data_IF_507933660075
#
_entry.id   IF_507933660075
#
_cell.length_a   1.000
_cell.length_b   1.000
_cell.length_c   1.000
_cell.angle_alpha   90.00
_cell.angle_beta   90.00
_cell.angle_gamma   90.00
#
_symmetry.space_group_name_H-M   'P 1'
#
loop_
_entity.id
_entity.type
_entity.pdbx_description
1 polymer ?
#
# COMPACT_ATOMS: atom_id res chain seq x y z
N UNK A 1 58.14 -26.10 -1.24
CA UNK A 1 57.53 -25.22 0.36
C UNK A 1 56.75 -23.68 -0.34
N UNK A 2 55.99 -23.89 -0.56
CA UNK A 2 55.33 -22.42 -0.85
C UNK A 2 53.62 -22.32 0.02
N UNK A 3 53.99 -21.47 0.50
CA UNK A 3 53.18 -21.52 1.81
C UNK A 3 51.85 -20.85 0.80
N UNK A 4 50.74 -20.91 0.84
CA UNK A 4 49.33 -20.34 0.45
C UNK A 4 48.67 -19.74 1.17
N UNK A 5 48.90 -18.53 1.28
CA UNK A 5 48.22 -18.33 2.72
C UNK A 5 46.54 -17.83 2.36
N UNK A 6 45.65 -18.32 3.12
CA UNK A 6 44.05 -18.29 3.24
C UNK A 6 43.41 -16.77 3.63
N UNK A 7 43.74 -15.95 3.02
CA UNK A 7 42.72 -14.57 3.45
C UNK A 7 41.31 -14.74 3.91
N UNK A 8 41.53 -15.42 5.17
CA UNK A 8 39.66 -15.36 5.67
C UNK A 8 39.18 -13.99 5.70
N UNK A 9 38.18 -13.64 4.79
CA UNK A 9 37.51 -12.89 5.08
C UNK A 9 36.28 -12.27 6.34
N UNK A 10 37.14 -11.68 6.93
CA UNK A 10 36.37 -10.96 8.09
C UNK A 10 35.40 -10.63 8.06
N UNK A 11 34.77 -11.06 8.58
CA UNK A 11 32.95 -11.31 8.77
C UNK A 11 32.44 -9.65 9.61
N UNK A 12 31.90 -8.53 9.32
CA UNK A 12 32.10 -7.72 9.72
C UNK A 12 31.82 -7.78 11.70
N UNK A 13 32.14 -7.89 12.12
CA UNK A 13 32.16 -8.14 13.96
C UNK A 13 31.04 -6.67 13.98
N UNK A 14 29.97 -6.43 14.59
CA UNK A 14 28.71 -5.59 14.79
C UNK A 14 29.52 -5.27 16.55
N UNK A 15 30.00 -4.13 16.75
CA UNK A 15 30.50 -3.52 18.05
C UNK A 15 28.61 -4.01 18.82
N UNK A 16 29.07 -4.75 19.90
CA UNK A 16 27.83 -4.52 20.67
C UNK A 16 26.27 -4.20 21.65
N UNK A 17 25.87 -3.99 20.20
CA UNK A 17 24.58 -3.45 20.29
C UNK A 17 23.35 -4.43 20.18
N UNK A 18 22.22 -3.85 20.62
CA UNK A 18 20.78 -5.21 20.68
C UNK A 18 20.52 -4.96 19.19
N UNK A 19 20.58 -7.19 18.99
CA UNK A 19 20.19 -7.08 17.53
C UNK A 19 18.76 -7.32 17.65
N UNK A 20 18.05 -7.14 16.57
CA UNK A 20 16.66 -7.20 15.97
C UNK A 20 16.73 -8.35 15.08
N UNK A 21 15.65 -9.00 14.60
CA UNK A 21 15.06 -9.81 13.86
C UNK A 21 14.61 -8.96 12.18
N UNK A 22 14.98 -9.07 10.89
CA UNK A 22 14.64 -8.30 10.21
C UNK A 22 14.70 -9.05 8.92
N UNK A 23 13.73 -8.71 8.02
CA UNK A 23 13.67 -9.37 6.82
C UNK A 23 14.49 -8.43 5.68
N UNK A 24 15.95 -9.55 5.00
CA UNK A 24 16.81 -8.51 4.39
C UNK A 24 16.85 -8.84 2.86
N UNK A 25 16.95 -8.18 2.29
CA UNK A 25 17.32 -8.27 0.63
C UNK A 25 18.44 -7.85 0.25
N UNK A 26 19.53 -8.45 -0.52
CA UNK A 26 20.52 -7.98 -1.06
C UNK A 26 20.77 -7.76 -2.16
N UNK A 27 19.75 -8.26 -3.66
CA UNK A 27 19.13 -7.87 -4.51
C UNK A 27 18.03 -8.68 -5.00
N UNK A 28 17.36 -7.51 -6.11
CA UNK A 28 16.11 -7.86 -6.59
C UNK A 28 15.90 -8.61 -7.39
N UNK A 29 14.81 -9.54 -6.83
CA UNK A 29 14.28 -11.21 -7.61
C UNK A 29 13.18 -11.65 -6.86
N UNK A 30 13.01 -12.67 -7.15
CA UNK A 30 11.60 -13.80 -6.72
C UNK A 30 11.72 -13.71 -5.25
N UNK A 31 10.51 -14.21 -4.32
CA UNK A 31 10.41 -13.91 -3.31
C UNK A 31 11.61 -14.38 -2.33
N UNK A 32 12.36 -15.64 -2.99
CA UNK A 32 13.24 -15.86 -1.97
C UNK A 32 14.61 -15.56 -2.08
N UNK A 33 14.83 -13.85 -2.06
CA UNK A 33 15.56 -12.98 -1.98
C UNK A 33 15.51 -12.46 -0.81
N UNK A 34 14.07 -12.70 0.16
CA UNK A 34 14.03 -11.85 1.48
C UNK A 34 14.24 -13.38 2.58
N UNK A 35 15.19 -12.81 2.94
CA UNK A 35 15.87 -13.52 4.08
C UNK A 35 15.76 -13.17 5.64
N UNK A 36 15.46 -14.19 6.20
CA UNK A 36 15.31 -13.31 7.47
C UNK A 36 16.84 -13.11 8.65
N UNK A 37 17.21 -12.32 8.89
CA UNK A 37 18.70 -12.23 9.20
C UNK A 37 18.51 -11.32 10.51
N UNK A 38 19.50 -11.80 11.78
CA UNK A 38 20.08 -10.44 12.88
C UNK A 38 20.44 -9.36 11.90
N UNK A 39 20.35 -8.14 12.58
CA UNK A 39 20.70 -6.54 12.10
C UNK A 39 20.84 -5.81 13.45
N UNK A 40 21.56 -5.08 13.43
CA UNK A 40 21.26 -3.68 14.63
C UNK A 40 20.07 -3.44 15.19
N UNK A 41 19.53 -3.26 16.15
CA UNK A 41 18.16 -2.49 16.09
C UNK A 41 18.59 -1.35 16.24
N UNK A 42 17.71 -0.16 15.58
CA UNK A 42 18.51 1.48 15.66
C UNK A 42 17.71 2.21 16.44
N UNK A 43 18.57 2.97 16.81
CA UNK A 43 18.13 4.31 17.95
C UNK A 43 17.45 5.37 17.49
N UNK A 44 16.55 6.01 17.85
CA UNK A 44 15.73 6.90 17.44
C UNK A 44 17.21 8.12 17.46
N UNK A 45 16.87 8.63 16.84
CA UNK A 45 17.31 10.51 16.91
C UNK A 45 16.26 11.18 17.16
N UNK A 46 16.86 12.45 17.42
CA UNK A 46 16.03 13.79 18.24
C UNK A 46 14.65 13.75 17.62
N UNK A 47 14.16 13.57 16.89
CA UNK A 47 12.88 13.81 16.55
C UNK A 47 12.13 12.36 15.78
N UNK A 48 12.76 11.61 15.76
CA UNK A 48 12.51 9.94 15.89
C UNK A 48 11.65 9.40 17.12
N UNK A 49 10.78 8.47 16.58
CA UNK A 49 10.37 7.55 17.68
C UNK A 49 10.69 6.22 17.05
N UNK A 50 11.22 5.32 18.21
CA UNK A 50 11.44 3.78 17.96
C UNK A 50 10.37 2.95 18.11
N UNK A 51 9.53 2.04 16.85
CA UNK A 51 8.49 1.63 17.07
C UNK A 51 8.78 0.00 17.14
N UNK A 52 8.59 -0.79 17.93
CA UNK A 52 8.67 -2.00 17.92
C UNK A 52 7.03 -2.58 17.38
N UNK A 53 7.37 -3.12 16.26
CA UNK A 53 6.43 -3.58 15.39
C UNK A 53 5.49 -5.03 15.52
N UNK A 54 4.19 -4.58 15.73
CA UNK A 54 3.66 -5.79 15.68
C UNK A 54 2.78 -6.47 14.90
N UNK A 55 2.56 -5.98 13.84
CA UNK A 55 1.91 -6.37 12.69
C UNK A 55 2.64 -5.25 11.50
N UNK A 56 2.51 -6.15 10.57
CA UNK A 56 2.62 -5.14 8.77
C UNK A 56 2.22 -5.65 7.49
N UNK A 57 2.05 -5.08 6.61
CA UNK A 57 1.30 -5.95 5.27
C UNK A 57 2.21 -6.09 4.23
N UNK A 58 2.08 -7.32 3.45
CA UNK A 58 2.96 -7.29 1.81
C UNK A 58 1.50 -7.01 1.24
N UNK A 59 1.91 -6.06 0.29
CA UNK A 59 1.13 -4.96 -0.92
C UNK A 59 1.98 -5.66 -2.22
N UNK A 60 1.22 -5.28 -3.29
CA UNK A 60 1.40 -5.10 -4.53
C UNK A 60 2.51 -4.78 -4.75
N UNK A 61 3.07 -3.06 -4.23
CA UNK A 61 3.93 -1.90 -4.05
C UNK A 61 5.28 -2.81 -3.68
N UNK A 62 5.30 -3.48 -2.33
CA UNK A 62 6.56 -4.46 -1.70
C UNK A 62 7.12 -5.27 -3.14
N UNK A 63 5.63 -5.88 -3.54
CA UNK A 63 6.35 -7.14 -4.79
C UNK A 63 6.63 -6.29 -5.86
N UNK A 64 6.44 -5.46 -6.22
CA UNK A 64 6.90 -4.83 -7.34
C UNK A 64 8.22 -4.30 -7.29
N UNK A 65 8.65 -3.37 -5.79
CA UNK A 65 9.97 -2.94 -5.30
C UNK A 65 10.58 -3.94 -5.38
N UNK A 66 10.38 -5.41 -4.63
CA UNK A 66 11.28 -6.26 -4.23
C UNK A 66 12.06 -6.83 -5.62
N UNK A 67 11.08 -7.28 -6.87
CA UNK A 67 10.88 -7.76 -7.98
C UNK A 67 11.84 -6.49 -9.32
N UNK A 68 11.78 -5.12 -9.06
CA UNK A 68 11.43 -4.10 -10.01
C UNK A 68 10.67 -4.26 -11.06
N UNK A 69 9.78 -4.97 -11.27
CA UNK A 69 8.25 -5.69 -12.35
C UNK A 69 7.35 -3.87 -12.26
N UNK A 70 8.08 -3.04 -12.53
CA UNK A 70 7.91 -1.88 -12.73
C UNK A 70 7.55 -1.35 -14.35
N UNK A 71 6.49 -0.38 -14.67
CA UNK A 71 6.63 0.11 -15.85
C UNK A 71 7.76 1.25 -16.08
N UNK A 72 8.12 0.37 -17.59
CA UNK A 72 9.51 0.65 -17.80
C UNK A 72 10.51 2.29 -17.32
N UNK A 73 9.05 3.35 -17.97
CA UNK A 73 9.32 4.79 -17.19
C UNK A 73 9.26 4.65 -16.26
N UNK A 74 8.99 4.39 -15.01
CA UNK A 74 9.50 4.21 -13.43
C UNK A 74 10.47 3.47 -12.75
N UNK A 75 11.22 3.05 -13.36
CA UNK A 75 11.66 1.56 -13.40
C UNK A 75 12.90 2.21 -13.19
N UNK A 76 13.79 3.11 -14.34
CA UNK A 76 14.78 3.87 -14.05
C UNK A 76 14.82 4.61 -12.49
N UNK A 77 13.87 5.61 -12.56
CA UNK A 77 14.07 6.59 -11.82
C UNK A 77 14.16 6.21 -10.22
N UNK A 78 13.28 4.72 -10.19
CA UNK A 78 12.88 4.18 -8.81
C UNK A 78 14.52 3.11 -8.49
N UNK A 79 14.77 2.84 -9.96
CA UNK A 79 15.98 1.90 -9.87
C UNK A 79 17.41 3.17 -8.76
N UNK A 80 17.60 4.50 -9.99
CA UNK A 80 18.32 5.30 -9.15
C UNK A 80 18.37 5.06 -7.79
N UNK A 81 16.39 5.77 -7.14
CA UNK A 81 16.15 6.36 -5.96
C UNK A 81 16.88 4.94 -4.84
N UNK A 82 16.32 3.77 -5.05
CA UNK A 82 16.43 1.95 -4.02
C UNK A 82 18.17 1.84 -4.43
N UNK A 83 18.51 1.95 -5.37
CA UNK A 83 19.90 1.41 -5.73
C UNK A 83 20.21 1.02 -6.88
N UNK A 84 21.08 1.16 -7.99
CA UNK A 84 21.03 0.66 -9.35
C UNK A 84 21.56 -0.63 -9.70
N UNK A 85 22.48 -1.00 -8.66
CA UNK A 85 22.87 -2.59 -8.63
C UNK A 85 22.36 -3.61 -7.96
N UNK A 86 22.38 -3.02 -6.10
CA UNK A 86 21.53 -3.23 -5.18
C UNK A 86 21.06 -2.69 -4.28
N UNK A 87 20.12 -3.00 -3.82
CA UNK A 87 18.71 -2.35 -2.85
C UNK A 87 20.00 -1.60 -1.92
N UNK A 88 20.11 0.10 -1.81
CA UNK A 88 19.92 0.69 -0.71
C UNK A 88 19.49 0.41 0.69
N UNK A 89 18.46 0.50 0.80
CA UNK A 89 17.55 -0.08 1.83
C UNK A 89 17.43 -1.36 1.71
N UNK A 90 17.90 -2.16 2.69
CA UNK A 90 18.13 -3.63 2.56
C UNK A 90 16.67 -4.30 3.44
N UNK A 91 15.88 -3.60 3.67
CA UNK A 91 14.51 -4.01 4.55
C UNK A 91 13.53 -3.33 4.09
N UNK A 92 12.27 -4.06 3.30
CA UNK A 92 11.18 -3.90 2.85
C UNK A 92 10.42 -3.53 3.91
N UNK A 93 8.66 -3.21 3.52
CA UNK A 93 7.59 -3.00 4.36
C UNK A 93 7.01 -1.63 4.09
N UNK A 94 6.06 -0.84 3.94
CA UNK A 94 5.88 0.47 3.95
C UNK A 94 4.77 0.62 4.92
N UNK A 95 3.64 -0.76 5.31
CA UNK A 95 2.49 -0.13 6.69
C UNK A 95 3.48 -0.93 7.41
N UNK A 96 2.68 -0.20 8.81
CA UNK A 96 3.07 -0.66 10.22
C UNK A 96 1.94 -0.65 11.04
N UNK A 97 1.89 -1.42 12.43
CA UNK A 97 1.20 -0.75 13.83
C UNK A 97 2.27 -1.82 14.65
N UNK A 98 2.25 -0.89 15.62
CA UNK A 98 3.05 -0.87 16.97
C UNK A 98 3.40 -0.32 18.00
N UNK A 99 4.08 -0.87 19.13
CA UNK A 99 4.05 0.34 20.24
C UNK A 99 5.60 0.94 19.95
N UNK A 100 5.40 1.86 20.63
CA UNK A 100 6.61 3.17 20.50
C UNK A 100 7.26 2.43 21.95
N UNK A 101 8.12 2.14 21.72
CA UNK A 101 9.24 1.93 22.80
C UNK A 101 10.31 2.64 23.32
N UNK A 102 11.10 3.75 22.47
CA UNK A 102 11.33 4.83 22.97
C UNK A 102 11.28 6.08 22.19
N UNK A 103 11.37 7.11 22.55
CA UNK A 103 11.20 8.56 21.71
C UNK A 103 12.97 9.47 21.69
N UNK A 104 13.24 9.55 20.34
CA UNK A 104 14.08 11.14 20.55
C UNK A 104 13.92 12.65 21.80
N UNK A 105 14.94 13.00 22.02
CA UNK A 105 14.53 14.45 22.98
C UNK A 105 14.09 15.68 22.68
N UNK A 106 13.77 15.32 21.34
CA UNK A 106 13.01 16.58 20.69
C UNK A 106 11.25 16.24 20.35
N UNK A 107 10.98 14.42 20.14
CA UNK A 107 9.55 14.53 20.59
C UNK A 107 8.62 14.39 21.19
N UNK A 108 7.47 15.97 20.63
CA UNK A 108 6.34 16.12 21.45
C UNK A 108 4.91 15.16 21.30
N UNK A 109 4.48 14.93 20.19
CA UNK A 109 3.34 14.02 19.68
C UNK A 109 2.82 12.78 20.17
N UNK A 110 4.21 12.60 20.53
CA UNK A 110 4.44 10.99 21.24
C UNK A 110 5.48 10.66 22.04
N UNK A 111 4.82 9.35 22.72
CA UNK A 111 5.68 8.89 24.26
C UNK A 111 5.83 7.32 24.21
N UNK A 112 6.54 6.74 25.28
CA UNK A 112 6.90 5.58 25.17
C UNK A 112 5.36 4.97 25.59
N UNK A 113 5.08 3.30 25.01
CA UNK A 113 3.67 3.19 25.13
C UNK A 113 2.26 3.21 24.44
N UNK A 114 2.37 4.17 23.65
CA UNK A 114 1.60 4.77 22.47
C UNK A 114 1.74 3.68 21.74
N UNK A 115 0.18 3.41 21.87
CA UNK A 115 -0.06 2.29 20.52
C UNK A 115 -0.30 2.88 18.86
N UNK A 116 0.73 3.07 17.87
CA UNK A 116 0.38 3.30 16.43
C UNK A 116 0.25 2.70 15.47
N UNK A 117 -0.19 3.57 14.20
CA UNK A 117 -0.05 3.03 13.13
C UNK A 117 0.44 3.30 12.08
N UNK A 118 1.00 3.23 10.92
CA UNK A 118 1.33 4.36 10.03
C UNK A 118 1.77 3.80 8.88
N UNK A 119 2.74 4.38 8.44
CA UNK A 119 3.29 4.41 7.04
C UNK A 119 4.62 5.20 6.67
N UNK A 120 6.01 4.00 6.47
CA UNK A 120 6.75 4.36 6.28
C UNK A 120 7.40 5.14 5.32
N UNK A 121 6.79 5.21 4.39
CA UNK A 121 7.26 6.38 2.88
C UNK A 121 8.18 4.94 2.20
N UNK A 122 8.49 6.26 1.23
CA UNK A 122 10.01 5.27 0.61
C UNK A 122 11.12 5.06 1.41
N UNK A 123 11.02 4.91 2.60
CA UNK A 123 12.11 4.88 3.35
C UNK A 123 12.34 3.06 3.94
N UNK A 124 10.73 2.63 3.98
CA UNK A 124 10.59 1.31 3.69
C UNK A 124 10.81 0.83 4.92
N UNK A 125 11.37 -0.36 5.83
CA UNK A 125 11.77 -0.67 7.20
C UNK A 125 11.22 -1.33 8.01
N UNK A 126 9.63 -1.74 7.52
CA UNK A 126 8.87 -2.47 8.59
C UNK A 126 8.73 -3.94 8.61
N UNK A 127 9.74 -4.57 7.60
CA UNK A 127 10.05 -5.94 7.44
C UNK A 127 10.64 -6.46 8.52
N UNK A 128 10.69 -6.04 10.39
CA UNK A 128 11.65 -5.78 11.14
C UNK A 128 10.83 -6.00 12.59
N UNK A 129 11.56 -6.29 13.08
CA UNK A 129 10.77 -6.30 14.90
C UNK A 129 10.99 -4.68 15.51
N UNK A 130 11.98 -4.02 14.87
CA UNK A 130 11.54 -2.30 15.25
C UNK A 130 11.98 -1.54 13.65
N UNK A 131 11.62 -0.25 14.20
CA UNK A 131 11.50 0.93 12.92
C UNK A 131 11.95 1.93 13.67
N UNK A 132 12.98 2.89 12.82
CA UNK A 132 12.69 5.08 13.48
C UNK A 132 11.72 5.53 12.45
N UNK A 133 10.80 6.56 12.39
CA UNK A 133 9.69 7.17 11.90
C UNK A 133 10.07 8.64 12.49
N UNK A 134 10.36 9.51 12.05
CA UNK A 134 9.96 10.90 12.28
C UNK A 134 8.54 11.28 12.73
N UNK A 135 8.56 11.87 14.11
CA UNK A 135 7.05 12.36 14.77
C UNK A 135 6.07 13.11 13.57
N UNK A 136 7.25 13.99 12.11
CA UNK A 136 5.92 14.39 11.44
C UNK A 136 5.75 13.57 10.66
N UNK A 137 6.13 12.19 10.15
CA UNK A 137 5.83 11.30 9.49
C UNK A 137 4.09 11.20 9.00
N UNK A 138 3.95 10.06 8.78
CA UNK A 138 2.58 9.52 8.42
C UNK A 138 2.27 8.54 9.35
N UNK A 139 1.84 9.05 10.80
CA UNK A 139 2.14 8.41 12.10
C UNK A 139 0.91 8.91 13.24
N UNK A 140 -0.12 7.70 13.35
CA UNK A 140 -1.16 8.03 14.25
C UNK A 140 -1.08 7.36 15.75
N UNK A 141 -1.87 7.52 16.84
CA UNK A 141 -2.28 6.59 17.33
C UNK A 141 -3.36 5.62 17.14
N UNK A 142 -3.15 4.33 17.06
CA UNK A 142 -4.07 3.45 16.66
C UNK A 142 -5.45 3.41 17.70
N UNK A 143 -6.35 2.92 16.41
CA UNK A 143 -7.86 3.05 17.07
C UNK A 143 -8.03 1.59 18.18
N UNK A 144 -8.55 2.12 19.53
CA UNK A 144 -8.53 1.10 20.54
C UNK A 144 -9.20 -0.02 20.08
N UNK A 145 -10.08 0.46 19.05
CA UNK A 145 -11.04 -1.00 18.72
C UNK A 145 -10.65 -1.63 17.78
N UNK A 146 -8.99 -1.46 16.98
CA UNK A 146 -8.56 -2.31 16.02
C UNK A 146 -7.43 -3.25 16.91
N UNK A 147 -7.16 -4.28 16.26
CA UNK A 147 -5.77 -5.24 16.87
C UNK A 147 -4.61 -4.72 15.53
N UNK A 148 -3.64 -4.78 16.14
CA UNK A 148 -2.15 -4.46 15.09
C UNK A 148 -2.33 -4.68 13.51
N UNK A 149 -3.11 -6.03 13.38
CA UNK A 149 -2.90 -6.36 11.99
C UNK A 149 -4.48 -5.29 11.28
N UNK A 150 -5.01 -5.67 11.96
CA UNK A 150 -6.27 -4.50 11.11
C UNK A 150 -5.62 -3.20 11.28
N UNK A 151 -4.66 -2.10 12.09
CA UNK A 151 -4.64 -1.10 11.76
C UNK A 151 -3.51 -1.22 10.85
N UNK A 152 -2.44 -2.04 10.55
CA UNK A 152 -1.31 -1.94 9.76
C UNK A 152 -1.65 -2.04 8.05
N UNK A 153 -2.96 -2.84 8.21
CA UNK A 153 -4.10 -3.09 6.79
C UNK A 153 -4.16 -1.94 6.43
N UNK A 154 -4.64 -0.89 6.95
CA UNK A 154 -5.08 1.01 6.46
C UNK A 154 -4.08 1.71 5.79
N UNK A 155 -3.19 1.81 6.38
CA UNK A 155 -2.56 3.40 5.98
C UNK A 155 -1.69 3.32 4.21
N UNK A 156 -1.53 2.81 3.63
CA UNK A 156 -1.53 2.42 1.95
C UNK A 156 -3.01 2.08 1.34
N UNK A 157 -3.39 1.46 1.74
CA UNK A 157 -4.73 1.06 1.25
C UNK A 157 -5.89 2.34 1.32
N UNK A 158 -5.93 2.48 2.47
CA UNK A 158 -7.14 4.01 2.95
C UNK A 158 -6.89 5.45 1.82
N UNK A 159 -5.10 5.63 2.63
CA UNK A 159 -4.54 6.77 2.03
C UNK A 159 -4.43 6.91 0.35
N UNK A 160 -4.41 6.19 0.08
CA UNK A 160 -4.42 5.82 -2.12
C UNK A 160 -5.86 6.03 -2.19
N UNK A 161 -6.66 5.27 -1.99
CA UNK A 161 -8.56 5.53 -2.00
C UNK A 161 -8.78 7.01 -1.68
N UNK A 162 -8.56 7.28 -0.43
CA UNK A 162 -8.70 8.92 -0.01
C UNK A 162 -8.38 9.96 -0.66
N UNK A 163 -7.01 9.70 -1.39
CA UNK A 163 -6.71 10.94 -2.61
C UNK A 163 -7.22 10.56 -3.54
N UNK A 164 -7.57 9.56 -4.17
CA UNK A 164 -8.15 9.42 -5.32
C UNK A 164 -9.51 9.80 -5.32
N UNK A 165 -10.50 9.08 -4.25
CA UNK A 165 -11.67 9.54 -4.67
C UNK A 165 -12.12 11.11 -4.29
N UNK A 166 -11.42 11.77 -3.18
CA UNK A 166 -11.48 13.17 -3.24
C UNK A 166 -10.52 14.06 -4.30
N UNK A 167 -9.48 13.68 -4.94
CA UNK A 167 -9.59 14.41 -6.03
C UNK A 167 -10.44 14.16 -7.65
N UNK A 168 -10.95 12.87 -7.48
CA UNK A 168 -12.34 12.37 -7.98
C UNK A 168 -14.08 13.22 -7.65
N UNK A 169 -13.44 14.49 -6.66
CA UNK A 169 -14.30 14.54 -6.13
C UNK A 169 -16.06 14.41 -6.56
N UNK A 170 -15.54 12.53 -5.34
CA UNK A 170 -16.61 11.81 -5.33
C UNK A 170 -17.94 12.46 -4.45
N UNK A 171 -19.06 12.94 -5.29
CA UNK A 171 -20.48 13.63 -4.38
C UNK A 171 -21.22 12.19 -4.44
N UNK A 172 -22.22 12.88 -3.37
CA UNK A 172 -23.59 11.95 -3.24
C UNK A 172 -24.48 11.76 -4.52
N UNK A 173 -25.23 10.58 -4.48
CA UNK A 173 -25.79 9.78 -5.74
C UNK A 173 -25.43 9.94 -7.24
N UNK A 174 -23.72 9.94 -6.78
CA UNK A 174 -22.63 9.72 -8.34
C UNK A 174 -23.07 8.51 -8.45
N UNK A 175 -22.63 7.73 -9.47
CA UNK A 175 -22.17 6.40 -9.80
C UNK A 175 -20.70 6.38 -10.09
N UNK A 176 -20.44 5.39 -9.66
CA UNK A 176 -18.91 5.10 -9.26
C UNK A 176 -18.72 3.91 -9.67
N UNK A 177 -17.90 3.85 -10.32
CA UNK A 177 -17.07 2.23 -10.87
C UNK A 177 -15.80 2.06 -10.06
N UNK A 178 -15.26 0.89 -9.75
CA UNK A 178 -14.26 0.78 -8.63
C UNK A 178 -13.53 -0.79 -9.39
N UNK A 179 -12.47 -0.06 -10.26
CA UNK A 179 -12.11 -1.48 -11.13
C UNK A 179 -11.03 -2.03 -9.75
N UNK A 180 -10.43 -3.58 -9.75
CA UNK A 180 -10.25 -3.71 -8.94
C UNK A 180 -10.55 -3.65 -7.57
N UNK A 181 -11.41 -3.77 -7.02
CA UNK A 181 -12.07 -3.39 -5.59
C UNK A 181 -11.88 -3.98 -4.82
N UNK A 182 -11.45 -5.25 -5.36
CA UNK A 182 -11.25 -6.45 -4.30
C UNK A 182 -9.69 -7.02 -3.81
N UNK A 183 -9.09 -5.33 -3.95
CA UNK A 183 -7.65 -5.65 -2.99
C UNK A 183 -7.37 -4.09 -2.14
N UNK A 184 -6.05 -4.22 -1.61
CA UNK A 184 -6.26 -3.21 -0.14
C UNK A 184 -6.54 -1.90 -0.54
N UNK A 185 -6.57 -1.49 -2.11
CA UNK A 185 -6.67 0.47 -2.18
C UNK A 185 -8.27 -0.11 -2.50
N UNK A 186 -8.94 -0.78 -3.22
CA UNK A 186 -10.03 -1.18 -3.41
C UNK A 186 -11.23 -1.28 -2.27
N UNK A 187 -11.10 -1.82 -1.55
CA UNK A 187 -12.09 -2.44 -0.54
C UNK A 187 -12.11 -1.35 0.66
N UNK A 188 -11.25 -0.28 0.32
CA UNK A 188 -11.46 0.99 1.14
C UNK A 188 -12.03 1.78 0.16
N UNK A 189 -11.64 1.64 -1.10
CA UNK A 189 -12.22 2.46 -2.22
C UNK A 189 -14.06 2.74 -2.18
N UNK A 190 -14.21 1.20 -2.45
CA UNK A 190 -15.89 1.03 -1.85
C UNK A 190 -16.53 1.48 -0.99
N UNK A 191 -15.66 0.87 0.57
CA UNK A 191 -15.88 1.67 1.39
C UNK A 191 -16.41 3.88 2.14
N UNK A 192 -15.18 4.23 1.25
CA UNK A 192 -14.93 5.56 1.26
C UNK A 192 -16.11 6.45 0.28
N UNK A 193 -16.05 5.45 -1.28
CA UNK A 193 -17.42 6.16 -1.60
C UNK A 193 -18.67 5.87 -1.08
N UNK A 194 -18.96 4.75 -0.59
CA UNK A 194 -20.59 4.79 -0.21
C UNK A 194 -20.17 6.07 1.41
N UNK A 195 -19.17 6.15 1.92
CA UNK A 195 -19.48 6.92 2.80
C UNK A 195 -19.85 8.28 2.25
N UNK A 196 -19.25 8.42 0.92
CA UNK A 196 -19.54 9.61 0.40
C UNK A 196 -21.12 9.82 -0.34
N UNK A 197 -21.55 8.69 0.19
CA UNK A 197 -22.99 8.68 -0.39
C UNK A 197 -23.18 8.34 -1.95
N UNK A 198 -22.23 7.78 -2.56
CA UNK A 198 -22.23 7.22 -3.81
C UNK A 198 -22.83 5.80 -4.07
N UNK A 199 -23.83 5.65 -5.29
CA UNK A 199 -23.80 4.36 -5.72
C UNK A 199 -22.86 3.30 -6.45
N UNK A 200 -21.96 2.54 -5.98
CA UNK A 200 -20.67 1.64 -6.00
C UNK A 200 -21.03 0.87 -6.81
N UNK A 201 -20.16 0.61 -7.99
CA UNK A 201 -20.17 -0.60 -8.50
C UNK A 201 -18.73 -1.08 -8.40
N UNK A 202 -18.49 -2.18 -8.09
CA UNK A 202 -17.15 -2.53 -7.61
C UNK A 202 -17.21 -3.81 -9.02
N UNK A 203 -15.97 -4.07 -9.48
CA UNK A 203 -15.32 -4.83 -10.41
C UNK A 203 -13.84 -5.67 -10.23
N UNK A 204 -14.37 -6.88 -10.31
CA UNK A 204 -13.10 -7.82 -9.34
C UNK A 204 -13.74 -9.12 -10.29
N UNK A 205 -12.54 -10.33 -9.62
CA UNK A 205 -12.96 -11.30 -9.82
C UNK A 205 -14.27 -12.57 -8.88
N UNK A 206 -14.60 -13.69 -9.54
CA UNK A 206 -15.69 -14.12 -8.96
C UNK A 206 -15.72 -14.19 -7.61
N UNK A 207 -14.13 -14.81 -7.16
CA UNK A 207 -14.34 -15.17 -5.93
C UNK A 207 -14.00 -14.29 -4.62
N UNK A 208 -14.49 -12.87 -5.05
CA UNK A 208 -14.11 -11.76 -4.36
C UNK A 208 -15.79 -10.78 -4.46
N UNK A 209 -16.76 -11.42 -5.09
CA UNK A 209 -17.65 -10.59 -5.28
C UNK A 209 -18.87 -10.37 -3.77
N UNK A 210 -18.51 -11.98 -3.65
CA UNK A 210 -19.48 -11.68 -2.09
C UNK A 210 -19.10 -10.56 -0.62
N UNK A 211 -17.58 -10.88 -0.73
CA UNK A 211 -16.98 -9.49 -0.16
C UNK A 211 -17.19 -8.53 -0.11
N UNK A 212 -16.97 -8.08 -1.53
CA UNK A 212 -17.50 -6.93 -2.23
C UNK A 212 -18.85 -6.05 -1.86
N UNK A 213 -19.71 -7.16 -1.78
CA UNK A 213 -20.74 -6.81 -1.19
C UNK A 213 -21.35 -6.26 0.14
N UNK A 214 -20.70 -7.14 0.79
CA UNK A 214 -20.89 -7.34 2.19
C UNK A 214 -20.12 -6.07 2.70
N UNK A 215 -19.00 -5.49 2.41
CA UNK A 215 -18.52 -4.20 2.49
C UNK A 215 -19.36 -3.23 1.66
N UNK A 216 -20.51 -3.38 1.51
CA UNK A 216 -20.95 -1.83 0.43
C UNK A 216 -21.58 -1.77 -0.40
N UNK A 217 -20.85 -2.45 -1.34
CA UNK A 217 -20.36 -2.42 -3.07
C UNK A 217 -22.67 -2.58 -3.44
N UNK A 218 -23.04 -1.29 -4.21
CA UNK A 218 -24.36 -1.91 -4.66
C UNK A 218 -24.48 -2.16 -5.98
N UNK A 219 -23.75 -2.45 -6.66
CA UNK A 219 -23.40 -3.54 -7.34
C UNK A 219 -21.76 -4.14 -7.90
N UNK A 220 -22.13 -5.29 -7.97
CA UNK A 220 -20.95 -6.27 -8.29
C UNK A 220 -20.50 -6.67 -9.95
N UNK A 221 -19.49 -6.37 -10.93
CA UNK A 221 -19.50 -7.24 -12.27
C UNK A 221 -18.08 -7.72 -12.05
N UNK A 222 -18.38 -9.05 -12.51
CA UNK A 222 -17.28 -10.29 -12.34
C UNK A 222 -16.49 -9.78 -13.83
N UNK A 223 -15.35 -9.48 -14.26
CA UNK A 223 -14.82 -9.11 -14.82
C UNK A 223 -14.42 -10.17 -15.69
N UNK A 224 -14.36 -11.31 -15.01
CA UNK A 224 -14.47 -12.79 -15.71
C UNK A 224 -15.26 -13.29 -16.98
N UNK A 225 -16.08 -12.73 -16.61
CA UNK A 225 -17.69 -12.94 -16.97
C UNK A 225 -18.34 -11.98 -17.83
N UNK A 226 -18.24 -10.55 -17.66
CA UNK A 226 -19.00 -9.69 -18.22
C UNK A 226 -17.40 -8.63 -18.26
N UNK A 227 -17.45 -7.92 -19.32
CA UNK A 227 -16.93 -6.29 -19.66
C UNK A 227 -17.82 -5.01 -19.71
N UNK A 228 -17.58 -3.70 -18.09
CA UNK A 228 -18.41 -3.26 -18.08
C UNK A 228 -18.35 -2.18 -18.60
N UNK A 229 -17.45 -2.26 -19.65
CA UNK A 229 -17.58 -1.28 -20.80
C UNK A 229 -17.87 -1.70 -22.10
N UNK A 230 -19.27 -2.64 -21.74
CA UNK A 230 -20.04 -3.07 -23.08
C UNK A 230 -21.33 -3.19 -22.17
N UNK A 231 -21.58 -3.37 -21.10
CA UNK A 231 -23.23 -3.17 -20.28
C UNK A 231 -23.86 -2.08 -20.45
N UNK A 232 -23.37 -0.93 -21.22
CA UNK A 232 -24.43 0.03 -21.72
C UNK A 232 -24.85 0.97 -20.58
N UNK A 233 -23.71 0.90 -19.46
CA UNK A 233 -24.03 1.64 -18.30
C UNK A 233 -22.97 2.80 -18.24
N UNK A 234 -23.25 4.13 -17.82
CA UNK A 234 -22.54 5.17 -17.69
C UNK A 234 -21.78 5.56 -16.52
N UNK A 235 -21.11 5.77 -15.95
CA UNK A 235 -20.48 6.05 -14.49
C UNK A 235 -19.73 7.67 -14.71
N UNK A 236 -20.32 8.47 -13.18
CA UNK A 236 -19.96 9.70 -13.13
C UNK A 236 -18.13 9.59 -12.85
N UNK A 237 -17.88 8.65 -12.14
CA UNK A 237 -16.44 8.50 -11.92
C UNK A 237 -16.28 7.11 -12.15
N UNK A 238 -14.84 6.66 -12.95
CA UNK A 238 -14.50 5.39 -12.71
C UNK A 238 -13.25 5.37 -12.23
N UNK A 239 -12.50 4.47 -11.04
CA UNK A 239 -11.60 4.69 -10.62
C UNK A 239 -10.70 3.51 -11.09
N UNK A 240 -9.87 3.28 -11.78
CA UNK A 240 -9.23 2.18 -12.72
C UNK A 240 -7.84 1.76 -11.13
N UNK A 241 -7.91 1.18 -9.93
CA UNK A 241 -6.70 0.81 -9.58
C UNK A 241 -5.85 -0.11 -10.08
N UNK A 242 -5.95 -1.15 -11.06
CA UNK A 242 -5.22 -2.12 -11.68
C UNK A 242 -4.20 -1.75 -12.63
N UNK A 243 -5.07 -0.65 -13.66
CA UNK A 243 -4.64 -0.07 -14.63
C UNK A 243 -4.82 -0.93 -15.55
N UNK A 244 -5.45 -2.00 -16.24
CA UNK A 244 -5.28 -3.22 -16.94
C UNK A 244 -7.01 -2.84 -17.86
N UNK A 245 -7.68 -1.87 -17.77
CA UNK A 245 -8.78 -1.72 -18.47
C UNK A 245 -8.78 -0.92 -19.26
N UNK A 246 -9.28 -1.32 -20.54
CA UNK A 246 -8.93 -0.67 -22.07
C UNK A 246 -9.50 1.11 -21.58
N UNK A 247 -8.40 1.97 -21.77
CA UNK A 247 -8.42 3.23 -21.37
C UNK A 247 -9.72 4.39 -22.50
N UNK A 248 -9.44 3.99 -24.08
CA UNK A 248 -10.88 4.59 -24.34
C UNK A 248 -12.24 3.77 -24.31
N UNK A 249 -12.32 2.55 -24.49
CA UNK A 249 -14.02 2.20 -23.18
C UNK A 249 -14.12 2.19 -22.24
N UNK A 250 -13.52 2.92 -21.42
CA UNK A 250 -13.57 2.97 -20.25
C UNK A 250 -13.66 4.78 -19.86
N UNK A 251 -13.28 5.41 -20.92
CA UNK A 251 -13.63 7.14 -21.19
C UNK A 251 -14.64 7.25 -21.90
N UNK A 252 -15.27 6.27 -22.42
CA UNK A 252 -16.46 5.95 -23.22
C UNK A 252 -17.53 5.92 -22.20
N UNK A 253 -17.43 5.07 -20.94
CA UNK A 253 -18.16 4.85 -20.22
C UNK A 253 -18.76 6.07 -19.32
N UNK A 254 -18.06 6.80 -18.91
CA UNK A 254 -18.30 8.12 -18.41
C UNK A 254 -18.91 9.12 -19.26
N UNK A 255 -20.16 9.39 -18.02
CA UNK A 255 -20.90 10.32 -18.32
C UNK A 255 -20.64 11.93 -19.03
N UNK A 256 -21.33 12.42 -19.16
CA UNK A 256 -20.60 14.30 -19.47
C UNK A 256 -19.84 14.47 -18.23
N UNK A 257 -18.98 15.75 -18.43
CA UNK A 257 -18.34 15.67 -17.12
C UNK A 257 -17.39 14.92 -16.17
N UNK A 258 -17.44 13.27 -16.42
CA UNK A 258 -17.17 12.41 -15.88
C UNK A 258 -15.13 11.93 -15.46
N UNK A 259 -15.05 11.56 -14.66
CA UNK A 259 -13.72 11.45 -13.98
C UNK A 259 -12.91 9.72 -14.15
N UNK A 260 -12.02 10.25 -15.07
CA UNK A 260 -11.33 8.59 -14.58
C UNK A 260 -10.12 8.55 -13.80
N UNK A 261 -10.24 7.94 -12.75
CA UNK A 261 -8.75 8.02 -12.10
C UNK A 261 -7.94 6.96 -12.21
N UNK A 262 -6.75 7.21 -12.43
CA UNK A 262 -5.65 5.72 -12.91
C UNK A 262 -4.62 5.91 -11.33
N UNK A 263 -4.63 4.87 -10.62
CA UNK A 263 -3.77 4.96 -9.68
C UNK A 263 -2.70 4.43 -9.90
N UNK A 264 -2.20 3.09 -11.49
CA UNK A 264 -1.56 2.61 -11.98
C UNK A 264 -1.21 2.93 -12.99
N UNK A 265 -1.01 4.13 -14.06
CA UNK A 265 -1.13 4.43 -15.12
C UNK A 265 -0.13 4.05 -16.02
N UNK A 266 -0.13 3.33 -17.09
CA UNK A 266 1.06 3.48 -18.43
C UNK A 266 1.04 4.76 -19.09
N UNK A 267 2.29 5.04 -19.81
CA UNK A 267 2.69 6.49 -19.81
C UNK A 267 2.06 6.51 -21.10
N UNK A 268 1.31 5.23 -22.04
CA UNK A 268 0.43 5.93 -23.28
C UNK A 268 -0.92 6.66 -22.56
N UNK A 269 -1.22 6.22 -21.15
CA UNK A 269 -2.75 6.57 -20.39
C UNK A 269 -2.46 7.58 -19.99
N UNK A 270 -1.12 7.94 -19.48
CA UNK A 270 -0.84 9.39 -19.35
C UNK A 270 -0.94 10.42 -20.16
N UNK A 271 -0.20 10.22 -21.30
CA UNK A 271 -0.05 11.11 -22.66
C UNK A 271 -1.90 11.02 -23.09
N UNK A 272 -2.13 9.88 -23.11
CA UNK A 272 -3.84 10.08 -23.80
C UNK A 272 -5.06 10.96 -22.94
N UNK A 273 -4.61 10.77 -21.27
CA UNK A 273 -5.14 11.15 -20.45
C UNK A 273 -5.26 12.85 -20.53
N UNK A 274 -4.38 13.31 -20.37
CA UNK A 274 -3.89 14.77 -20.62
C UNK A 274 -4.66 15.46 -22.11
N UNK A 275 -4.51 14.56 -22.92
CA UNK A 275 -5.22 15.01 -24.39
C UNK A 275 -6.85 15.22 -24.12
N UNK A 276 -7.06 13.85 -23.56
CA UNK A 276 -8.89 13.23 -23.41
C UNK A 276 -9.18 14.85 -22.70
N UNK A 277 -8.56 14.98 -21.44
CA UNK A 277 -9.05 16.14 -20.49
C UNK A 277 -8.59 17.79 -20.87
N UNK A 278 -8.33 17.92 -22.43
CA UNK A 278 -7.78 19.29 -23.16
C UNK A 278 -9.11 19.40 -23.77
N UNK A 279 -9.72 18.24 -24.76
CA UNK A 279 -10.28 17.90 -26.10
C UNK A 279 -12.10 17.52 -25.90
N UNK A 280 -11.91 17.27 -23.92
CA UNK A 280 -13.48 16.96 -23.73
C UNK A 280 -13.68 17.29 -22.91
N UNK A 281 -15.59 17.15 -22.68
CA UNK A 281 -16.19 17.36 -21.01
C UNK A 281 -15.60 16.43 -20.04
N UNK A 282 -14.56 15.71 -20.18
CA UNK A 282 -13.98 14.61 -19.32
C UNK A 282 -12.62 14.57 -18.61
N UNK A 283 -12.54 14.33 -17.64
CA UNK A 283 -11.42 14.95 -16.86
C UNK A 283 -10.79 13.18 -16.38
N UNK A 284 -9.45 13.31 -16.92
CA UNK A 284 -8.31 11.97 -16.53
C UNK A 284 -7.26 12.82 -15.70
N UNK A 285 -7.63 11.69 -14.47
CA UNK A 285 -6.60 12.04 -13.30
C UNK A 285 -5.77 11.08 -13.05
N UNK A 286 -4.35 11.05 -13.06
CA UNK A 286 -3.61 10.44 -13.14
C UNK A 286 -2.22 10.75 -11.67
N UNK A 287 -1.92 10.18 -11.04
CA UNK A 287 -0.17 10.68 -9.79
C UNK A 287 -0.37 9.36 -9.03
N UNK A 288 0.16 9.69 -8.40
CA UNK A 288 1.21 9.22 -6.88
C UNK A 288 -0.03 10.09 -5.66
N UNK A 289 -0.31 9.16 -5.07
CA UNK A 289 -1.22 9.77 -4.07
C UNK A 289 -0.11 10.40 -3.13
N UNK A 290 -0.24 11.41 -2.46
CA UNK A 290 0.33 12.29 -1.55
C UNK A 290 -0.13 11.56 0.24
N UNK A 291 0.31 11.17 0.58
CA UNK A 291 0.04 10.25 1.82
C UNK A 291 0.65 11.82 3.05
N UNK A 292 -0.81 12.09 3.81
CA UNK A 292 -0.51 12.75 5.00
C UNK A 292 -0.83 12.32 5.93
N UNK A 293 -0.95 12.54 7.54
CA UNK A 293 -1.48 12.11 8.91
C UNK A 293 -1.92 12.47 8.72
N UNK A 294 -2.79 14.35 8.35
CA UNK A 294 -4.05 14.74 8.24
C UNK A 294 -5.15 13.51 7.47
N UNK A 295 -4.72 12.85 6.60
CA UNK A 295 -5.99 11.64 6.22
C UNK A 295 -5.87 10.54 6.61
N UNK A 296 -5.21 10.14 7.31
CA UNK A 296 -4.60 9.11 8.11
C UNK A 296 -5.42 9.22 9.28
N UNK A 297 -5.84 10.31 9.97
CA UNK A 297 -6.01 10.85 11.15
C UNK A 297 -7.65 10.43 10.61
N UNK A 298 -8.07 10.96 9.42
CA UNK A 298 -9.23 11.16 8.81
C UNK A 298 -10.07 9.53 8.96
N UNK A 299 -9.11 8.84 8.29
CA UNK A 299 -9.52 7.31 8.31
C UNK A 299 -9.50 6.65 9.36
N UNK A 300 -9.01 6.81 10.96
CA UNK A 300 -9.20 7.11 12.34
C UNK A 300 -10.99 7.42 12.67
N UNK A 301 -10.99 8.34 12.45
CA UNK A 301 -12.56 8.70 12.94
C UNK A 301 -13.36 8.20 12.16
N UNK A 302 -13.01 7.77 10.72
CA UNK A 302 -14.08 6.85 10.21
C UNK A 302 -14.32 5.33 10.71
N UNK A 303 -13.20 4.68 10.91
CA UNK A 303 -13.17 3.63 11.89
C UNK A 303 -13.30 3.07 12.89
N UNK A 304 -13.48 4.47 13.85
CA UNK A 304 -14.19 4.42 14.84
C UNK A 304 -15.33 4.69 14.99
N UNK A 305 -15.88 5.48 14.07
CA UNK A 305 -17.50 5.48 13.90
C UNK A 305 -17.55 4.09 13.22
N UNK A 306 -17.28 3.74 12.81
CA UNK A 306 -17.81 1.71 12.57
C UNK A 306 -18.14 2.74 10.81
N UNK A 307 -17.70 3.12 10.32
CA UNK A 307 -18.13 3.60 8.78
C UNK A 307 -17.07 2.71 7.73
N UNK A 308 -15.70 2.33 8.47
CA UNK A 308 -14.90 1.83 7.47
C UNK A 308 -13.95 0.87 8.03
N UNK A 309 -13.88 -0.38 7.82
CA UNK A 309 -13.16 -1.59 8.04
C UNK A 309 -11.94 -2.13 7.41
N UNK A 310 -10.80 -2.44 7.69
CA UNK A 310 -9.70 -3.53 6.93
C UNK A 310 -10.14 -4.63 6.92
N UNK A 311 -9.99 -5.14 5.38
CA UNK A 311 -10.08 -6.50 4.90
C UNK A 311 -9.02 -7.20 4.93
N UNK A 312 -9.21 -8.07 5.49
CA UNK A 312 -7.92 -9.00 5.82
C UNK A 312 -8.24 -10.36 5.27
N UNK A 313 -7.60 -10.83 4.20
CA UNK A 313 -7.11 -11.97 3.79
C UNK A 313 -6.52 -13.12 4.75
N UNK A 314 -5.38 -12.86 5.03
CA UNK A 314 -4.67 -14.04 5.46
C UNK A 314 -3.36 -13.17 6.22
N UNK A 315 -2.90 -14.07 7.49
CA UNK A 315 -1.88 -13.58 8.21
C UNK A 315 -0.69 -14.95 7.87
N UNK A 316 0.20 -14.17 8.36
CA UNK A 316 1.55 -14.89 7.87
C UNK A 316 2.37 -14.48 9.23
N UNK A 317 3.30 -15.16 10.02
CA UNK A 317 4.38 -14.84 10.67
C UNK A 317 5.78 -14.46 9.45
N UNK A 318 6.44 -13.13 10.33
CA UNK A 318 7.86 -12.76 9.71
C UNK A 318 8.25 -13.96 8.76
N UNK A 319 8.43 -15.03 9.71
CA UNK A 319 9.49 -15.99 8.85
C UNK A 319 9.25 -16.18 7.22
N UNK A 320 7.58 -16.45 7.12
CA UNK A 320 6.85 -16.73 6.44
C UNK A 320 6.70 -16.01 5.46
N UNK A 321 7.63 -14.80 5.33
CA UNK A 321 6.90 -13.30 4.56
C UNK A 321 7.37 -13.75 2.76
N UNK A 322 8.26 -14.65 2.57
CA UNK A 322 8.49 -15.32 1.16
C UNK A 322 6.94 -15.51 0.64
N UNK A 323 6.75 -16.35 1.10
CA UNK A 323 5.50 -17.23 1.24
C UNK A 323 4.44 -16.33 0.64
N UNK A 324 4.37 -15.19 1.65
CA UNK A 324 3.58 -13.96 1.82
C UNK A 324 3.18 -13.27 0.23
N UNK A 325 4.53 -13.05 -0.20
CA UNK A 325 5.30 -12.15 -1.14
C UNK A 325 4.58 -12.94 -2.58
N UNK A 326 4.51 -14.67 -2.82
CA UNK A 326 4.69 -15.84 -3.21
C UNK A 326 2.90 -15.87 -3.53
N UNK A 327 1.95 -15.41 -2.77
CA UNK A 327 0.70 -15.58 -2.63
C UNK A 327 0.10 -14.24 -3.21
N UNK A 328 0.39 -12.77 -2.79
CA UNK A 328 0.41 -11.80 -3.25
C UNK A 328 1.07 -11.06 -5.13
N UNK A 329 1.94 -11.82 -5.13
CA UNK A 329 2.23 -12.33 -6.71
C UNK A 329 1.10 -13.03 -7.65
N UNK A 330 0.23 -13.66 -7.32
CA UNK A 330 -0.79 -14.34 -8.30
C UNK A 330 -2.02 -13.22 -7.99
N UNK A 331 -2.08 -12.59 -7.67
CA UNK A 331 -3.55 -10.94 -7.63
C UNK A 331 -4.44 -11.47 -7.13
N UNK A 332 -4.76 -12.84 -6.59
CA UNK A 332 -5.80 -13.50 -5.85
C UNK A 332 -6.25 -13.04 -4.48
N UNK A 333 -5.49 -12.32 -3.88
CA UNK A 333 -5.74 -11.76 -2.50
C UNK A 333 -7.12 -10.75 -2.24
N UNK A 334 -7.66 -10.81 -1.48
CA UNK A 334 -9.05 -10.35 -0.58
C UNK A 334 -8.33 -8.90 0.47
N UNK A 335 -8.72 -8.24 -0.19
CA UNK A 335 -8.38 -7.23 0.58
C UNK A 335 -6.37 -6.83 0.86
N UNK A 336 -6.17 -7.29 2.13
CA UNK A 336 -4.74 -7.02 2.54
C UNK A 336 -4.26 -8.66 3.43
N UNK A 337 -2.89 -8.73 2.99
CA UNK A 337 -2.07 -9.68 3.28
C UNK A 337 -1.19 -8.95 4.35
N UNK A 338 -1.24 -9.84 5.67
CA UNK A 338 -0.88 -8.96 7.03
C UNK A 338 0.03 -9.87 7.30
N UNK A 339 0.93 -9.58 8.27
CA UNK A 339 2.50 -10.06 8.71
C UNK A 339 2.35 -9.60 10.18
N UNK A 340 2.62 -11.00 10.88
CA UNK A 340 2.65 -10.35 12.40
C UNK A 340 4.07 -10.51 12.78
N UNK A 341 4.75 -9.80 13.57
CA UNK A 341 6.23 -9.65 14.41
C UNK A 341 5.71 -10.18 15.77
N UNK A 342 6.48 -11.18 16.01
CA UNK A 342 6.66 -11.71 17.46
C UNK A 342 8.49 -11.36 17.95
#
# INVERSE_FOLDING_TARGET
MTQTDSKATQGDQLPGGILMKAIVYTQYGPPDVLQLKEVAKPTPKDKEVLIRIDATTVTAADCELRSLKLPIWLRLPIRIYLGLIRPRNKILGQDLAGEIEAVGKEVTRFKKGDQVFGWTGFRLGAYAEYTCLSEDGVLAIKPATMTYEEAAAVPLGGLNALHFLRNGNVQSGQKVLIQGAGGSIGTFAVQLAKYFGAEVTAVDSTGKLDMLRSIGADHVIDYTQEDFTKNGETYDVIFDVVGKSSFTRSVRSLKHNGRYLLANPRLSQMVRGRWTSRRSSKQVIVGAASEKTEDLLFLKELIEAGKIQSVIDRGYPLEHIAEAHRYVDTGHKKGNVVITVE
#
